data_IF_775831264960
#
_entry.id   IF_775831264960
#
_cell.length_a   1.000
_cell.length_b   1.000
_cell.length_c   1.000
_cell.angle_alpha   90.00
_cell.angle_beta   90.00
_cell.angle_gamma   90.00
#
_symmetry.space_group_name_H-M   'P 1'
#
loop_
_entity.id
_entity.type
_entity.pdbx_description
1 polymer ?
#
# COMPACT_ATOMS: atom_id res chain seq x y z
N UNK A 1 -56.26 -52.70 -50.92
CA UNK A 1 -55.08 -52.49 -50.14
C UNK A 1 -54.71 -51.40 -50.87
N UNK A 2 -55.20 -50.42 -50.38
CA UNK A 2 -55.13 -48.41 -50.58
C UNK A 2 -53.54 -48.31 -50.29
N UNK A 3 -52.70 -47.82 -51.07
CA UNK A 3 -51.64 -47.65 -50.33
C UNK A 3 -51.13 -45.80 -50.26
N UNK A 4 -51.07 -45.86 -49.21
CA UNK A 4 -51.15 -43.83 -48.40
C UNK A 4 -49.42 -43.66 -48.93
N UNK A 5 -49.68 -43.02 -49.82
CA UNK A 5 -47.83 -42.55 -49.77
C UNK A 5 -48.16 -41.40 -49.04
N UNK A 6 -47.28 -40.61 -47.73
CA UNK A 6 -47.26 -39.98 -47.12
C UNK A 6 -46.01 -39.40 -47.29
N UNK A 7 -46.20 -37.86 -48.29
CA UNK A 7 -44.83 -37.04 -48.69
C UNK A 7 -44.51 -36.36 -47.69
N UNK A 8 -42.67 -36.74 -47.86
CA UNK A 8 -42.11 -35.70 -46.12
C UNK A 8 -42.22 -33.98 -46.89
N UNK A 9 -42.73 -33.39 -45.88
CA UNK A 9 -42.33 -31.85 -46.87
C UNK A 9 -40.87 -31.68 -45.97
N UNK A 10 -40.40 -30.85 -46.73
CA UNK A 10 -39.19 -30.62 -46.42
C UNK A 10 -38.91 -29.03 -45.85
N UNK A 11 -38.68 -29.50 -44.01
CA UNK A 11 -38.71 -27.96 -43.53
C UNK A 11 -37.57 -27.19 -43.40
N UNK A 12 -38.20 -26.09 -44.05
CA UNK A 12 -37.16 -25.26 -44.44
C UNK A 12 -36.53 -24.62 -43.30
N UNK A 13 -35.35 -24.73 -42.71
CA UNK A 13 -34.83 -24.05 -41.44
C UNK A 13 -34.43 -22.74 -41.96
N UNK A 14 -35.11 -21.72 -40.95
CA UNK A 14 -34.21 -19.91 -41.41
C UNK A 14 -33.21 -20.41 -40.63
N UNK A 15 -32.00 -21.03 -41.53
CA UNK A 15 -30.62 -20.33 -41.39
C UNK A 15 -30.63 -18.51 -41.40
N UNK A 16 -30.14 -17.98 -40.13
CA UNK A 16 -30.03 -16.32 -39.71
C UNK A 16 -28.20 -16.33 -40.53
N UNK A 17 -28.11 -15.16 -40.71
CA UNK A 17 -26.88 -15.17 -41.61
C UNK A 17 -25.94 -16.50 -41.08
N UNK A 18 -25.82 -16.87 -40.53
CA UNK A 18 -24.81 -17.92 -40.05
C UNK A 18 -23.32 -17.68 -39.76
N UNK A 19 -22.60 -18.38 -39.21
CA UNK A 19 -20.83 -17.95 -38.49
C UNK A 19 -20.20 -16.62 -39.36
N UNK A 20 -21.01 -16.13 -40.34
CA UNK A 20 -20.45 -15.15 -41.07
C UNK A 20 -20.28 -13.71 -41.06
N UNK A 21 -20.94 -13.52 -40.01
CA UNK A 21 -21.91 -11.97 -39.88
C UNK A 21 -21.14 -11.07 -38.53
N UNK A 22 -21.30 -10.02 -38.57
CA UNK A 22 -21.03 -9.45 -37.45
C UNK A 22 -21.97 -9.07 -36.39
N UNK A 23 -21.38 -9.40 -34.94
CA UNK A 23 -22.47 -9.65 -33.94
C UNK A 23 -23.09 -8.29 -33.22
N UNK A 24 -24.07 -8.29 -33.29
CA UNK A 24 -24.82 -7.03 -32.65
C UNK A 24 -25.22 -7.53 -31.29
N UNK A 25 -25.33 -5.97 -30.45
CA UNK A 25 -25.51 -6.44 -28.81
C UNK A 25 -25.27 -5.11 -28.27
N UNK A 26 -25.33 -5.10 -26.83
CA UNK A 26 -24.78 -3.48 -26.27
C UNK A 26 -24.52 -3.62 -24.87
N UNK A 27 -23.58 -3.03 -24.51
CA UNK A 27 -23.34 -2.78 -22.97
C UNK A 27 -24.00 -2.28 -22.24
N UNK A 28 -25.12 -1.83 -22.48
CA UNK A 28 -25.90 -0.99 -21.61
C UNK A 28 -27.13 -2.68 -21.25
N UNK A 29 -27.67 -2.08 -20.01
CA UNK A 29 -28.79 -2.83 -19.38
C UNK A 29 -29.96 -2.72 -19.62
N UNK A 30 -30.98 -3.63 -19.38
CA UNK A 30 -32.41 -3.13 -19.85
C UNK A 30 -33.08 -1.44 -19.60
N UNK A 31 -31.89 -0.84 -18.68
CA UNK A 31 -32.64 0.46 -18.35
C UNK A 31 -31.94 1.62 -19.14
N UNK A 32 -31.21 1.04 -20.22
CA UNK A 32 -30.03 1.67 -20.72
C UNK A 32 -29.00 2.37 -20.19
N UNK A 33 -28.45 1.49 -18.97
CA UNK A 33 -27.17 2.03 -18.24
C UNK A 33 -26.52 1.01 -18.23
N UNK A 34 -25.58 1.47 -18.50
CA UNK A 34 -23.88 0.87 -18.57
C UNK A 34 -23.74 -0.07 -17.17
N UNK A 35 -23.17 -1.34 -17.95
CA UNK A 35 -23.04 -2.42 -16.74
C UNK A 35 -21.34 -2.27 -16.53
N UNK A 36 -21.66 -2.43 -15.07
CA UNK A 36 -20.28 -2.11 -14.42
C UNK A 36 -18.81 -2.67 -15.04
N UNK A 37 -17.62 -2.27 -15.03
CA UNK A 37 -16.82 -3.08 -16.08
C UNK A 37 -15.66 -3.40 -14.62
N UNK A 38 -15.10 -4.65 -14.62
CA UNK A 38 -14.00 -4.90 -13.65
C UNK A 38 -12.57 -4.75 -13.85
N UNK A 39 -12.22 -3.71 -13.27
CA UNK A 39 -10.55 -3.51 -13.30
C UNK A 39 -9.67 -4.42 -12.92
N UNK A 40 -8.66 -5.50 -13.88
CA UNK A 40 -7.49 -6.03 -13.27
C UNK A 40 -6.05 -5.70 -13.74
N UNK A 41 -5.29 -5.80 -13.12
CA UNK A 41 -4.16 -5.73 -13.06
C UNK A 41 -3.61 -3.85 -11.99
N UNK A 42 -2.75 -3.69 -12.23
CA UNK A 42 -2.14 -2.42 -11.67
C UNK A 42 -1.80 -1.48 -12.76
N UNK A 43 -1.67 -0.80 -12.56
CA UNK A 43 -1.72 0.69 -14.10
C UNK A 43 -0.62 1.52 -13.23
N UNK A 44 0.88 1.57 -14.00
CA UNK A 44 1.76 2.13 -13.43
C UNK A 44 2.46 3.28 -14.30
N UNK A 45 2.56 4.34 -13.88
CA UNK A 45 3.23 5.40 -15.07
C UNK A 45 4.89 4.67 -15.29
N UNK A 46 5.07 5.12 -16.62
CA UNK A 46 6.33 4.77 -17.59
C UNK A 46 6.50 2.76 -17.50
N UNK A 47 5.61 2.02 -17.02
CA UNK A 47 5.52 0.77 -17.14
C UNK A 47 4.46 0.42 -17.99
N UNK A 48 4.94 -0.47 -19.01
CA UNK A 48 4.46 -0.86 -20.04
C UNK A 48 3.55 -2.32 -19.32
N UNK A 49 2.21 -1.89 -19.74
CA UNK A 49 1.29 -3.24 -19.78
C UNK A 49 1.47 -4.80 -19.65
N UNK A 50 0.94 -5.19 -18.89
CA UNK A 50 1.04 -7.00 -19.32
C UNK A 50 0.02 -7.53 -19.55
N UNK A 51 -0.18 -8.73 -19.73
CA UNK A 51 -1.26 -10.25 -19.44
C UNK A 51 -2.00 -9.67 -18.21
N UNK A 52 -1.80 -8.93 -17.38
CA UNK A 52 -2.43 -8.65 -15.84
C UNK A 52 -2.90 -7.93 -15.93
N UNK A 53 -2.67 -6.97 -16.95
CA UNK A 53 -3.83 -5.46 -17.05
C UNK A 53 -4.61 -5.59 -18.19
N UNK A 54 -5.88 -5.82 -17.80
CA UNK A 54 -7.06 -6.09 -18.40
C UNK A 54 -8.43 -5.49 -18.09
N UNK A 55 -9.41 -5.20 -18.64
CA UNK A 55 -10.55 -4.49 -18.16
C UNK A 55 -11.76 -5.54 -18.87
N UNK A 56 -12.53 -6.26 -17.52
CA UNK A 56 -13.79 -7.52 -17.46
C UNK A 56 -15.22 -6.84 -17.76
N UNK A 57 -15.47 -6.89 -19.15
CA UNK A 57 -16.60 -5.67 -20.10
C UNK A 57 -18.26 -6.78 -19.78
N UNK A 58 -19.17 -6.63 -19.77
CA UNK A 58 -20.30 -6.86 -19.80
C UNK A 58 -20.98 -6.91 -20.91
N UNK A 59 -21.42 -7.71 -22.01
CA UNK A 59 -21.90 -7.16 -23.28
C UNK A 59 -23.42 -8.09 -22.81
N UNK A 60 -24.12 -7.81 -23.85
CA UNK A 60 -25.52 -8.63 -23.99
C UNK A 60 -24.87 -8.62 -25.83
N UNK A 61 -25.43 -9.70 -26.42
CA UNK A 61 -25.12 -9.79 -27.34
C UNK A 61 -26.80 -10.55 -28.13
N UNK A 62 -27.04 -9.56 -28.98
CA UNK A 62 -28.61 -9.84 -30.15
C UNK A 62 -28.21 -10.89 -30.94
N UNK A 63 -27.31 -10.80 -31.94
CA UNK A 63 -26.63 -11.89 -32.98
C UNK A 63 -24.94 -12.61 -32.56
N UNK A 64 -24.98 -13.93 -33.24
CA UNK A 64 -23.71 -14.42 -33.44
C UNK A 64 -23.13 -13.77 -34.22
N UNK A 65 -21.55 -13.52 -34.40
CA UNK A 65 -20.96 -13.07 -35.21
C UNK A 65 -19.80 -12.46 -34.58
N UNK A 66 -18.84 -12.26 -35.32
CA UNK A 66 -17.16 -11.42 -34.76
C UNK A 66 -17.62 -9.98 -34.41
N UNK A 67 -16.91 -9.98 -33.60
CA UNK A 67 -17.17 -8.43 -32.54
C UNK A 67 -16.06 -8.10 -32.47
N UNK A 68 -15.86 -6.75 -32.12
CA UNK A 68 -14.66 -5.88 -31.48
C UNK A 68 -15.28 -5.08 -30.60
N UNK A 69 -14.17 -4.74 -29.48
CA UNK A 69 -14.92 -4.35 -28.53
C UNK A 69 -13.16 -3.41 -28.09
N UNK A 70 -13.49 -1.91 -27.68
CA UNK A 70 -12.38 -1.43 -27.47
C UNK A 70 -13.00 0.45 -26.74
N UNK A 71 -11.47 0.54 -26.27
CA UNK A 71 -11.55 1.83 -25.77
C UNK A 71 -10.80 2.99 -26.67
N UNK A 72 -11.24 4.27 -26.34
CA UNK A 72 -10.26 5.36 -26.47
C UNK A 72 -8.80 4.81 -25.59
N UNK A 73 -7.74 5.64 -25.92
CA UNK A 73 -6.30 5.61 -25.91
C UNK A 73 -6.65 6.94 -25.28
N UNK A 74 -6.12 6.13 -23.59
CA UNK A 74 -6.26 7.85 -22.17
C UNK A 74 -4.76 7.33 -21.52
N UNK A 75 -4.51 8.47 -21.05
CA UNK A 75 -2.89 8.50 -20.43
C UNK A 75 -2.01 7.44 -20.90
N UNK A 76 -2.14 7.18 -22.34
CA UNK A 76 -0.93 6.53 -22.86
C UNK A 76 -1.32 4.97 -23.45
N UNK A 77 -2.51 4.79 -22.36
CA UNK A 77 -3.14 3.03 -22.56
C UNK A 77 -4.41 3.30 -22.94
N UNK A 78 -4.86 1.89 -23.77
CA UNK A 78 -5.96 1.47 -23.74
C UNK A 78 -6.40 -0.02 -24.17
N UNK A 79 -7.60 -0.64 -24.28
CA UNK A 79 -8.21 -1.57 -23.98
C UNK A 79 -8.82 -2.42 -25.36
N UNK A 80 -8.70 -3.08 -25.61
CA UNK A 80 -9.21 -4.42 -26.95
C UNK A 80 -9.51 -5.50 -26.93
N UNK A 81 -10.35 -5.98 -27.14
CA UNK A 81 -10.49 -7.34 -27.53
C UNK A 81 -11.43 -7.81 -29.11
N UNK A 82 -10.86 -8.78 -29.68
CA UNK A 82 -11.94 -8.93 -30.78
C UNK A 82 -12.56 -10.51 -31.03
N UNK A 83 -13.32 -11.30 -30.80
CA UNK A 83 -13.45 -12.99 -30.93
C UNK A 83 -14.85 -12.99 -32.03
N UNK A 84 -15.66 -14.04 -31.58
CA UNK A 84 -17.02 -14.59 -31.97
C UNK A 84 -18.09 -14.74 -31.03
N UNK A 85 -19.24 -14.72 -31.11
CA UNK A 85 -20.27 -14.56 -29.95
C UNK A 85 -20.90 -15.91 -30.64
N UNK A 86 -20.76 -16.74 -29.88
CA UNK A 86 -21.13 -18.26 -30.04
C UNK A 86 -22.79 -18.47 -29.71
N UNK A 87 -22.97 -17.56 -28.65
CA UNK A 87 -24.52 -17.56 -28.08
C UNK A 87 -25.02 -16.22 -27.97
N UNK A 88 -25.98 -15.64 -27.98
CA UNK A 88 -26.65 -14.64 -28.17
C UNK A 88 -26.78 -14.82 -26.39
N UNK A 89 -26.94 -13.35 -25.43
CA UNK A 89 -27.26 -12.95 -24.25
C UNK A 89 -26.20 -12.43 -23.74
N UNK A 90 -26.00 -12.43 -22.46
CA UNK A 90 -24.92 -12.17 -21.48
C UNK A 90 -23.64 -12.80 -21.53
N UNK A 91 -23.02 -11.87 -21.87
CA UNK A 91 -21.29 -12.32 -21.76
C UNK A 91 -20.28 -11.89 -21.05
N UNK A 92 -19.02 -11.81 -20.57
CA UNK A 92 -17.76 -11.15 -20.09
C UNK A 92 -17.07 -11.58 -20.89
N UNK A 93 -16.55 -10.29 -21.65
CA UNK A 93 -15.38 -10.14 -22.51
C UNK A 93 -14.47 -9.32 -21.43
N UNK A 94 -12.63 -9.90 -21.47
CA UNK A 94 -11.45 -9.74 -21.28
C UNK A 94 -11.14 -9.00 -22.32
N UNK A 95 -11.19 -7.54 -22.14
CA UNK A 95 -9.75 -7.10 -23.07
C UNK A 95 -8.54 -6.52 -22.54
N UNK A 96 -7.48 -6.91 -23.55
CA UNK A 96 -6.36 -6.70 -22.69
C UNK A 96 -6.08 -5.32 -22.89
N UNK A 97 -5.32 -5.00 -21.88
CA UNK A 97 -4.67 -3.45 -22.09
C UNK A 97 -3.02 -3.47 -22.83
N UNK A 98 -2.98 -2.56 -23.39
CA UNK A 98 -1.96 -1.97 -24.28
C UNK A 98 -1.45 -0.52 -23.84
N UNK A 99 0.09 -0.56 -24.18
CA UNK A 99 0.64 0.70 -23.99
C UNK A 99 1.30 1.00 -22.30
N UNK A 100 1.74 2.15 -22.10
CA UNK A 100 1.83 2.43 -20.84
C UNK A 100 1.19 4.23 -20.07
N UNK A 101 1.19 4.00 -19.00
CA UNK A 101 0.63 5.34 -18.48
C UNK A 101 1.57 5.79 -18.48
N UNK A 102 0.65 7.30 -18.72
CA UNK A 102 2.25 8.42 -18.41
C UNK A 102 2.45 9.26 -17.42
N UNK A 103 1.07 9.40 -16.93
CA UNK A 103 0.93 10.70 -15.31
C UNK A 103 -0.15 9.80 -14.20
N UNK A 104 0.60 9.72 -13.16
CA UNK A 104 -0.22 8.88 -11.92
C UNK A 104 -1.68 9.96 -11.85
N UNK A 105 -2.64 9.35 -11.87
CA UNK A 105 -4.01 9.65 -11.62
C UNK A 105 -4.79 8.96 -11.47
N UNK A 106 -6.56 9.48 -11.37
CA UNK A 106 -7.54 8.64 -12.18
C UNK A 106 -8.10 9.56 -13.42
N UNK A 107 -7.79 8.19 -14.45
CA UNK A 107 -8.42 8.62 -15.95
C UNK A 107 -9.67 7.48 -16.78
N UNK A 108 -10.53 8.41 -16.81
CA UNK A 108 -11.68 7.79 -17.42
C UNK A 108 -11.53 7.75 -18.81
N UNK A 109 -11.90 5.88 -19.27
CA UNK A 109 -12.06 5.36 -20.32
C UNK A 109 -13.67 5.27 -20.95
N UNK A 110 -13.57 5.47 -22.41
CA UNK A 110 -14.70 5.04 -23.18
C UNK A 110 -14.52 3.92 -23.72
N UNK A 111 -15.62 2.75 -23.60
CA UNK A 111 -15.41 1.84 -24.20
C UNK A 111 -16.70 1.24 -25.09
N UNK A 112 -16.18 0.99 -26.70
CA UNK A 112 -17.53 0.91 -27.25
C UNK A 112 -17.62 -0.43 -28.16
N UNK A 113 -18.79 -0.75 -27.94
CA UNK A 113 -19.20 -1.86 -28.59
C UNK A 113 -20.60 -1.46 -29.36
N UNK A 114 -20.09 -1.70 -31.07
CA UNK A 114 -21.59 -1.42 -32.24
C UNK A 114 -22.17 -0.04 -31.68
N UNK A 115 -23.28 0.35 -31.45
CA UNK A 115 -23.44 1.62 -31.24
C UNK A 115 -23.83 1.93 -30.00
N UNK A 116 -23.46 0.87 -28.40
CA UNK A 116 -23.28 1.73 -27.38
C UNK A 116 -21.76 2.13 -26.72
N UNK A 117 -21.74 2.73 -26.01
CA UNK A 117 -20.84 3.17 -25.52
C UNK A 117 -21.02 3.21 -23.50
N UNK A 118 -19.66 3.21 -22.80
CA UNK A 118 -20.17 3.06 -21.65
C UNK A 118 -18.37 3.75 -20.73
N UNK A 119 -18.26 4.16 -19.75
CA UNK A 119 -17.14 4.34 -19.10
C UNK A 119 -17.24 4.08 -17.80
N UNK A 120 -15.64 3.65 -17.80
CA UNK A 120 -14.99 3.20 -16.23
C UNK A 120 -13.82 4.30 -16.06
N UNK A 121 -13.09 4.06 -15.20
CA UNK A 121 -12.01 4.82 -14.29
C UNK A 121 -10.87 3.51 -14.29
N UNK A 122 -9.67 4.58 -14.52
CA UNK A 122 -8.42 3.56 -14.01
C UNK A 122 -7.72 4.56 -13.41
N UNK A 123 -7.37 3.85 -11.60
CA UNK A 123 -6.64 4.90 -11.03
C UNK A 123 -5.25 4.12 -11.83
N UNK A 124 -3.97 5.32 -12.20
CA UNK A 124 -2.64 4.62 -12.86
C UNK A 124 -1.87 5.62 -11.21
N UNK A 125 -0.80 4.96 -11.00
CA UNK A 125 0.49 5.47 -10.05
C UNK A 125 1.41 5.67 -10.67
N UNK A 126 2.55 6.35 -9.99
CA UNK A 126 3.60 7.06 -10.71
C UNK A 126 4.39 5.85 -10.38
N UNK A 127 5.48 6.79 -10.97
CA UNK A 127 6.98 5.35 -11.68
C UNK A 127 7.34 4.94 -10.27
N UNK A 128 8.02 3.69 -10.12
CA UNK A 128 8.51 3.09 -9.04
C UNK A 128 9.99 3.54 -9.37
N UNK A 129 10.85 4.80 -8.79
CA UNK A 129 12.10 4.84 -8.76
C UNK A 129 12.04 4.14 -6.76
N UNK A 130 12.08 3.05 -6.49
CA UNK A 130 12.46 2.63 -5.21
C UNK A 130 13.86 3.90 -4.51
N UNK A 131 14.46 4.48 -5.84
CA UNK A 131 15.50 5.48 -5.68
C UNK A 131 16.53 4.83 -4.65
N UNK A 132 17.16 3.86 -4.61
CA UNK A 132 18.32 3.41 -3.82
C UNK A 132 18.94 1.98 -4.61
N UNK A 133 20.52 2.23 -4.28
CA UNK A 133 21.10 1.31 -4.98
C UNK A 133 20.78 -0.24 -3.47
N UNK A 134 20.50 0.39 -2.46
CA UNK A 134 20.56 -0.38 -0.98
C UNK A 134 19.12 -1.57 -1.47
N UNK A 135 19.67 -3.34 -1.56
CA UNK A 135 18.34 -4.03 -1.13
C UNK A 135 18.73 -4.27 0.19
N UNK A 136 17.88 -3.13 1.17
CA UNK A 136 17.90 -3.03 2.58
C UNK A 136 17.16 -1.96 3.58
N UNK A 137 15.98 -2.33 3.87
CA UNK A 137 14.93 -1.39 4.75
C UNK A 137 15.98 -0.11 5.88
N UNK A 138 17.00 0.42 5.77
CA UNK A 138 17.87 1.12 6.37
C UNK A 138 18.74 1.28 5.58
N UNK A 139 18.42 2.48 4.44
CA UNK A 139 19.53 2.90 3.24
C UNK A 139 20.25 4.17 4.34
N UNK A 140 21.79 3.85 4.36
CA UNK A 140 22.68 4.68 4.95
C UNK A 140 23.69 6.15 4.48
N UNK A 141 23.06 6.43 2.90
CA UNK A 141 24.03 6.98 1.99
C UNK A 141 23.60 8.46 2.87
N UNK A 142 25.39 8.90 2.89
CA UNK A 142 25.92 10.20 3.67
C UNK A 142 24.96 11.12 3.09
N UNK A 143 24.27 12.05 3.45
CA UNK A 143 23.52 13.29 3.42
C UNK A 143 21.98 13.30 2.54
N UNK A 144 21.60 12.39 2.17
CA UNK A 144 20.60 11.30 1.94
C UNK A 144 19.83 11.76 2.61
N UNK A 145 18.25 11.98 2.35
CA UNK A 145 17.27 12.56 3.15
C UNK A 145 15.62 11.81 2.52
N UNK A 146 15.08 12.04 3.80
CA UNK A 146 13.70 11.64 3.29
C UNK A 146 12.59 12.78 4.04
N UNK A 147 11.58 13.00 3.18
CA UNK A 147 10.50 14.27 3.77
C UNK A 147 9.44 13.42 3.87
N UNK A 148 8.86 13.94 4.83
CA UNK A 148 7.31 13.27 5.36
C UNK A 148 6.41 14.73 5.26
N UNK A 149 5.45 13.54 5.47
CA UNK A 149 4.30 14.91 5.46
C UNK A 149 3.68 14.36 6.98
N UNK A 150 3.31 15.06 8.02
CA UNK A 150 2.39 15.00 9.38
C UNK A 150 0.91 15.12 8.78
N UNK A 151 0.51 14.44 9.59
CA UNK A 151 -1.17 14.26 9.70
C UNK A 151 -1.70 14.03 11.22
N UNK A 152 -2.06 14.46 11.48
CA UNK A 152 -2.55 15.91 12.01
C UNK A 152 -1.04 16.64 12.06
N UNK A 153 -0.80 18.26 11.38
CA UNK A 153 0.32 18.80 11.61
C UNK A 153 0.79 19.07 13.07
N UNK A 154 1.88 18.87 13.12
CA UNK A 154 2.39 19.03 14.56
C UNK A 154 2.48 20.56 15.34
N UNK A 155 2.09 21.28 16.48
CA UNK A 155 2.25 22.29 16.72
C UNK A 155 3.50 22.47 17.48
N UNK A 156 4.57 23.31 16.19
CA UNK A 156 5.42 23.73 16.83
C UNK A 156 5.94 24.87 18.29
N UNK A 157 7.07 24.85 19.35
CA UNK A 157 7.01 25.96 19.69
C UNK A 157 6.61 27.23 19.57
N UNK A 158 5.65 27.86 19.70
CA UNK A 158 4.88 28.63 19.19
C UNK A 158 4.06 28.89 18.85
N UNK A 159 3.36 28.10 18.29
CA UNK A 159 2.14 27.60 17.67
C UNK A 159 1.64 27.87 16.67
N UNK A 160 3.07 27.79 15.51
CA UNK A 160 2.95 27.81 14.13
C UNK A 160 2.51 25.66 14.39
N UNK A 161 2.08 25.50 12.89
CA UNK A 161 1.92 24.21 12.55
C UNK A 161 2.87 23.28 11.48
N UNK A 162 3.90 22.58 12.07
CA UNK A 162 4.83 21.41 11.14
C UNK A 162 4.01 20.07 10.34
N UNK A 163 3.33 21.02 9.20
CA UNK A 163 2.67 19.58 8.42
C UNK A 163 3.75 18.83 7.51
N UNK A 164 4.82 19.02 7.82
CA UNK A 164 5.96 18.08 6.96
C UNK A 164 7.11 18.83 7.79
N UNK A 165 8.24 17.38 7.91
CA UNK A 165 9.70 17.56 8.61
C UNK A 165 10.55 16.61 7.31
N UNK A 166 11.92 17.17 7.27
CA UNK A 166 12.69 16.15 6.84
C UNK A 166 13.55 15.73 7.61
N UNK A 167 13.91 14.53 7.13
CA UNK A 167 15.20 13.33 8.25
C UNK A 167 16.29 13.35 6.59
N UNK A 168 17.24 13.43 7.24
CA UNK A 168 18.49 13.27 6.36
C UNK A 168 19.55 12.70 7.54
N UNK A 169 20.42 11.40 6.58
CA UNK A 169 21.19 10.99 7.32
C UNK A 169 22.57 11.58 7.16
N UNK A 170 23.44 11.57 8.17
CA UNK A 170 24.55 12.02 8.72
C UNK A 170 25.52 10.70 8.41
N UNK A 171 26.64 11.87 7.62
CA UNK A 171 27.68 11.81 7.29
C UNK A 171 28.82 10.30 7.51
N UNK A 172 28.81 10.54 8.75
CA UNK A 172 29.17 9.34 9.95
C UNK A 172 28.64 8.60 10.56
N UNK A 173 29.41 7.46 11.48
CA UNK A 173 28.51 6.90 12.03
C UNK A 173 29.18 7.56 13.81
N UNK A 174 27.28 7.07 14.46
CA UNK A 174 27.83 7.39 15.59
C UNK A 174 27.83 6.18 16.93
N UNK A 175 28.62 6.03 18.14
CA UNK A 175 28.63 5.00 18.99
C UNK A 175 28.06 5.06 19.78
N UNK A 176 27.02 4.59 20.12
CA UNK A 176 26.24 4.49 21.23
C UNK A 176 27.19 2.83 21.65
N UNK A 177 26.54 3.01 23.75
CA UNK A 177 26.87 2.12 24.49
C UNK A 177 25.25 1.44 25.04
N UNK A 178 25.09 0.07 24.87
CA UNK A 178 24.21 -0.33 25.00
C UNK A 178 24.59 -1.80 25.97
N UNK A 179 24.45 -2.14 26.78
CA UNK A 179 25.06 -3.06 27.85
C UNK A 179 26.73 -3.49 28.14
N UNK A 180 27.16 -2.51 28.33
CA UNK A 180 28.56 -2.63 28.19
C UNK A 180 29.28 -2.57 26.63
N UNK A 181 28.50 -3.40 25.90
CA UNK A 181 29.14 -2.91 24.65
C UNK A 181 29.06 -1.61 23.27
N UNK A 182 30.08 -1.43 22.73
CA UNK A 182 29.84 0.02 21.77
C UNK A 182 29.20 -0.49 20.42
N UNK A 183 28.61 0.28 19.94
CA UNK A 183 27.20 0.03 19.01
C UNK A 183 27.49 1.31 17.57
N UNK A 184 27.68 0.64 16.70
CA UNK A 184 28.04 2.33 15.64
C UNK A 184 26.11 2.40 14.95
N UNK A 185 25.64 3.25 14.79
CA UNK A 185 24.78 3.83 14.41
C UNK A 185 24.89 4.51 13.44
N UNK A 186 23.69 4.95 11.95
CA UNK A 186 23.73 5.74 11.15
C UNK A 186 22.50 6.57 12.07
N UNK A 187 23.00 8.28 12.02
CA UNK A 187 22.00 8.87 13.22
C UNK A 187 21.13 9.88 11.44
N UNK A 188 20.03 9.42 11.56
CA UNK A 188 18.98 10.67 11.02
C UNK A 188 18.52 11.50 11.86
N UNK A 189 18.78 13.06 11.41
CA UNK A 189 18.12 14.14 12.44
C UNK A 189 17.57 14.62 11.57
N UNK A 190 16.55 15.59 12.53
CA UNK A 190 15.18 16.47 11.65
C UNK A 190 15.56 17.67 11.67
N UNK A 191 15.09 18.55 10.75
CA UNK A 191 14.79 20.24 10.95
C UNK A 191 14.33 20.69 11.49
N UNK A 192 13.86 19.68 12.42
CA UNK A 192 12.51 20.31 13.97
C UNK A 192 13.51 19.64 14.99
N UNK A 193 14.79 18.98 15.02
CA UNK A 193 15.12 18.85 15.98
C UNK A 193 15.51 17.48 16.54
N UNK A 194 14.34 16.60 16.15
CA UNK A 194 14.57 15.05 16.94
C UNK A 194 15.60 14.28 15.95
N UNK A 195 15.92 13.59 16.63
CA UNK A 195 17.00 12.30 15.95
C UNK A 195 16.67 10.97 16.12
N UNK A 196 17.10 9.68 15.26
CA UNK A 196 17.12 8.42 15.60
C UNK A 196 17.93 7.72 14.86
N UNK A 197 18.76 7.00 15.86
CA UNK A 197 19.75 6.16 15.58
C UNK A 197 19.87 4.92 15.05
N UNK A 198 20.03 4.36 14.07
CA UNK A 198 19.90 3.30 13.24
C UNK A 198 20.88 2.20 13.04
N UNK A 199 21.09 1.03 13.19
CA UNK A 199 21.41 0.23 13.20
C UNK A 199 21.05 -1.31 12.21
N UNK A 200 21.41 -1.76 11.35
CA UNK A 200 21.12 -3.05 11.23
C UNK A 200 22.67 -4.39 11.59
N UNK A 201 22.26 -5.67 11.52
CA UNK A 201 23.26 -6.45 11.69
C UNK A 201 23.61 -7.22 10.79
N UNK A 202 22.86 -7.02 9.33
CA UNK A 202 23.59 -7.18 8.01
C UNK A 202 22.76 -9.10 7.99
N UNK A 203 22.35 -9.45 8.46
CA UNK A 203 21.63 -10.85 9.15
C UNK A 203 19.46 -10.76 8.65
N UNK A 204 19.05 -9.26 8.32
CA UNK A 204 18.13 -8.99 8.19
C UNK A 204 17.23 -8.22 9.66
N UNK A 205 17.90 -8.33 10.84
CA UNK A 205 17.31 -7.31 11.86
C UNK A 205 17.81 -5.90 11.95
N UNK A 206 17.19 -4.70 12.45
CA UNK A 206 16.99 -3.60 12.60
C UNK A 206 16.75 -3.20 13.45
N UNK A 207 17.83 -2.34 14.25
CA UNK A 207 17.89 -2.32 15.69
C UNK A 207 17.78 -0.35 15.67
N UNK A 208 16.96 0.28 16.69
CA UNK A 208 17.27 1.75 17.08
C UNK A 208 17.78 1.59 18.54
N UNK A 209 18.38 2.61 18.63
CA UNK A 209 18.69 3.00 19.95
C UNK A 209 17.93 4.42 20.44
N UNK A 210 17.16 3.73 21.33
CA UNK A 210 16.17 5.04 22.11
C UNK A 210 15.26 4.23 23.13
N UNK A 211 14.08 4.62 23.22
CA UNK A 211 13.19 4.20 23.91
C UNK A 211 12.27 3.50 23.19
N UNK A 212 11.32 2.42 23.74
CA UNK A 212 10.59 1.69 22.72
C UNK A 212 9.09 1.98 23.19
N UNK A 213 8.95 3.07 22.03
CA UNK A 213 7.64 3.89 21.72
C UNK A 213 7.98 3.95 19.87
N UNK A 214 7.16 5.01 19.55
CA UNK A 214 6.65 5.25 18.00
C UNK A 214 7.93 6.18 18.03
N UNK A 215 8.08 6.32 16.58
CA UNK A 215 9.09 7.23 15.76
C UNK A 215 8.84 8.51 15.69
N UNK A 216 8.99 9.49 16.09
CA UNK A 216 8.95 11.16 16.57
C UNK A 216 7.61 11.27 17.07
N UNK A 217 7.26 10.63 18.00
CA UNK A 217 6.30 10.67 19.25
C UNK A 217 6.74 10.19 20.30
N UNK A 218 7.02 11.41 21.13
CA UNK A 218 7.12 10.94 22.63
C UNK A 218 6.37 10.80 23.73
N UNK A 219 6.27 9.46 24.18
CA UNK A 219 5.01 8.93 24.93
C UNK A 219 5.09 9.04 26.17
N UNK A 220 6.41 8.78 27.25
CA UNK A 220 6.75 8.57 28.36
C UNK A 220 6.79 10.34 28.46
N UNK A 221 6.16 10.84 29.32
CA UNK A 221 6.86 12.00 30.19
C UNK A 221 8.03 12.17 31.00
N UNK A 222 8.94 10.85 31.18
CA UNK A 222 10.28 10.72 32.11
C UNK A 222 10.49 9.56 31.59
N UNK A 223 12.06 9.39 31.75
CA UNK A 223 13.14 8.44 31.23
C UNK A 223 13.83 8.29 32.53
N UNK A 224 13.81 7.71 33.33
CA UNK A 224 14.31 7.20 34.26
C UNK A 224 16.00 6.65 34.38
N UNK A 225 17.07 8.06 34.38
CA UNK A 225 18.34 7.63 34.19
C UNK A 225 18.13 8.17 33.11
N UNK A 226 17.66 8.93 31.84
CA UNK A 226 17.87 9.48 31.02
C UNK A 226 18.22 8.04 30.12
N UNK A 227 17.90 6.59 30.69
CA UNK A 227 18.81 5.66 29.95
C UNK A 227 17.80 5.36 28.21
N UNK A 228 18.59 4.83 27.54
CA UNK A 228 18.30 4.06 26.15
C UNK A 228 18.41 2.85 25.99
N UNK A 229 17.56 2.11 24.96
CA UNK A 229 18.49 0.51 24.73
C UNK A 229 18.28 0.48 23.18
N UNK A 230 19.15 -0.30 23.12
CA UNK A 230 19.48 -1.21 21.88
C UNK A 230 18.42 -1.95 21.65
N UNK A 231 17.24 -1.38 20.58
CA UNK A 231 15.95 -2.37 21.01
C UNK A 231 15.97 -2.79 19.18
N UNK A 232 15.46 -4.05 18.67
CA UNK A 232 15.07 -4.64 17.36
C UNK A 232 13.41 -3.92 16.72
N UNK A 233 13.54 -3.09 15.91
CA UNK A 233 12.61 -2.29 15.55
C UNK A 233 11.79 -3.01 14.26
N UNK A 234 12.14 -3.98 13.60
CA UNK A 234 12.52 -4.90 12.23
C UNK A 234 13.21 -6.38 12.44
N UNK A 235 12.42 -7.18 12.33
CA UNK A 235 13.41 -8.47 11.93
C UNK A 235 12.41 -9.07 10.71
N UNK A 236 13.34 -9.39 9.89
CA UNK A 236 12.85 -9.57 8.53
C UNK A 236 12.65 -11.13 8.39
N UNK A 237 13.02 -12.20 9.18
CA UNK A 237 13.05 -13.51 9.69
C UNK A 237 11.57 -13.55 9.88
N UNK A 238 10.45 -12.89 10.87
CA UNK A 238 9.52 -12.83 11.31
C UNK A 238 7.96 -12.65 10.22
N UNK A 239 7.24 -13.75 10.32
CA UNK A 239 6.66 -13.81 8.86
C UNK A 239 5.36 -13.06 9.48
N UNK A 240 4.17 -12.92 8.77
CA UNK A 240 2.81 -12.58 8.98
C UNK A 240 1.90 -13.11 9.97
N UNK A 241 1.80 -12.28 11.04
CA UNK A 241 1.20 -13.11 11.91
C UNK A 241 2.12 -13.41 13.36
N UNK A 242 3.79 -13.37 12.97
CA UNK A 242 5.01 -13.70 14.16
C UNK A 242 5.00 -12.31 14.81
N UNK A 243 5.48 -12.17 15.96
CA UNK A 243 5.74 -11.08 16.91
C UNK A 243 7.28 -11.26 17.65
N UNK A 244 7.43 -10.47 18.42
CA UNK A 244 8.36 -10.75 19.35
C UNK A 244 8.52 -9.61 20.56
N UNK A 245 8.87 -9.22 21.32
CA UNK A 245 9.13 -8.60 22.58
C UNK A 245 10.37 -7.86 23.09
N UNK A 246 10.70 -6.42 22.91
CA UNK A 246 11.64 -5.59 23.19
C UNK A 246 12.34 -6.06 24.62
N UNK A 247 13.17 -5.93 24.63
CA UNK A 247 13.93 -5.31 26.31
C UNK A 247 12.80 -4.52 26.64
N UNK A 248 12.76 -4.11 28.54
CA UNK A 248 12.32 -3.49 28.79
C UNK A 248 12.98 -1.85 29.59
N UNK A 249 12.46 -0.95 29.40
CA UNK A 249 13.08 0.41 29.96
C UNK A 249 12.10 0.83 30.82
N UNK A 250 12.66 1.21 32.05
CA UNK A 250 11.90 2.03 32.98
C UNK A 250 11.32 3.30 32.90
N UNK A 251 10.14 3.75 33.25
CA UNK A 251 9.84 4.70 32.97
C UNK A 251 8.65 5.54 33.63
N UNK A 252 8.20 7.08 33.16
CA UNK A 252 7.87 7.58 33.91
C UNK A 252 6.19 8.04 33.28
N UNK A 253 4.96 7.62 33.05
CA UNK A 253 3.91 7.98 32.21
C UNK A 253 2.81 8.70 33.10
N UNK A 254 2.27 9.70 32.05
CA UNK A 254 0.91 10.14 33.23
C UNK A 254 -0.22 9.38 32.58
N UNK A 255 -0.99 8.51 33.68
CA UNK A 255 -2.02 8.05 33.39
C UNK A 255 -3.49 8.24 34.25
N UNK A 256 -3.99 8.89 33.80
CA UNK A 256 -5.13 9.58 34.33
C UNK A 256 -4.88 10.76 35.40
N UNK A 257 -3.98 11.72 34.66
CA UNK A 257 -3.80 12.96 35.13
C UNK A 257 -2.34 12.68 36.35
N UNK A 258 -1.60 11.55 36.85
CA UNK A 258 -0.61 11.28 37.59
C UNK A 258 0.09 10.80 37.28
N UNK A 259 1.30 10.79 37.65
CA UNK A 259 2.67 10.39 36.89
C UNK A 259 2.91 8.94 37.75
N UNK A 260 2.97 8.17 37.08
CA UNK A 260 2.79 6.53 37.27
C UNK A 260 4.56 6.08 36.71
N UNK A 261 4.91 5.23 37.37
CA UNK A 261 6.40 4.54 37.09
C UNK A 261 6.36 3.09 36.84
N UNK A 262 6.64 2.30 35.96
CA UNK A 262 7.02 1.18 35.52
C UNK A 262 7.84 0.71 34.41
N UNK A 263 8.16 -0.33 34.13
CA UNK A 263 8.85 -1.03 33.21
C UNK A 263 7.96 -0.97 31.83
N UNK A 264 8.30 -0.41 30.80
CA UNK A 264 7.70 -0.39 29.24
C UNK A 264 8.86 -1.34 28.31
N UNK A 265 7.88 -1.77 27.33
CA UNK A 265 8.28 -2.42 26.14
C UNK A 265 7.13 -2.57 24.92
N UNK A 266 7.78 -2.86 23.97
CA UNK A 266 7.24 -2.88 22.80
C UNK A 266 6.96 -4.48 22.59
N UNK A 267 5.85 -4.62 22.16
CA UNK A 267 5.42 -5.56 20.96
C UNK A 267 5.19 -5.29 19.44
N UNK A 268 5.91 -6.41 18.65
CA UNK A 268 6.31 -6.05 17.25
C UNK A 268 6.05 -7.24 16.93
N UNK A 269 4.59 -7.15 16.13
CA UNK A 269 3.99 -8.08 15.29
C UNK A 269 4.32 -7.75 13.42
N UNK A 270 4.89 -8.99 12.76
CA UNK A 270 4.48 -8.47 11.08
C UNK A 270 3.35 -8.80 10.91
N UNK A 271 2.68 -7.33 10.24
CA UNK A 271 1.53 -7.78 9.56
C UNK A 271 1.61 -8.46 8.11
N UNK A 272 2.82 -7.48 7.44
CA UNK A 272 2.80 -7.64 5.92
C UNK A 272 3.89 -7.82 5.78
N UNK A 273 4.32 -8.31 4.21
CA UNK A 273 6.08 -8.38 3.97
C UNK A 273 5.61 -9.05 2.25
N UNK A 274 6.65 -7.81 2.00
CA UNK A 274 6.61 -7.86 0.29
C UNK A 274 5.36 -6.84 -0.46
N UNK A 275 4.95 -6.24 0.44
CA UNK A 275 3.46 -5.28 -0.30
C UNK A 275 3.94 -4.04 -1.18
N UNK A 276 2.58 -3.70 -1.70
CA UNK A 276 2.92 -2.58 -2.46
C UNK A 276 1.70 -2.15 -1.87
N UNK A 277 2.00 -0.34 -1.65
CA UNK A 277 2.00 0.75 -1.08
C UNK A 277 1.73 2.18 -1.92
N UNK A 278 0.51 2.52 -2.25
CA UNK A 278 0.00 3.76 -2.94
C UNK A 278 0.46 5.03 -1.75
N UNK A 279 1.26 5.77 -1.50
CA UNK A 279 1.52 6.95 -0.70
C UNK A 279 1.84 8.29 -1.44
N UNK A 280 0.85 8.71 -0.96
CA UNK A 280 0.77 10.39 -1.53
C UNK A 280 0.70 9.89 -2.70
N UNK A 281 0.07 9.36 -3.43
CA UNK A 281 0.29 9.51 -5.36
C UNK A 281 1.42 8.61 -5.45
N UNK A 282 2.13 8.08 -5.14
CA UNK A 282 3.43 7.35 -5.57
C UNK A 282 3.63 5.73 -4.75
N UNK A 283 3.78 5.05 -5.70
CA UNK A 283 3.98 3.17 -5.37
C UNK A 283 5.21 3.02 -4.72
N UNK A 284 4.94 2.43 -3.29
CA UNK A 284 6.14 1.82 -2.86
C UNK A 284 5.88 0.39 -2.38
N UNK A 285 7.35 0.18 -3.35
CA UNK A 285 7.11 -1.85 -3.35
C UNK A 285 8.14 -2.48 -2.49
N UNK A 286 8.19 -3.75 -2.30
CA UNK A 286 8.50 -4.56 -0.97
C UNK A 286 8.62 -4.46 -0.06
N UNK A 287 7.48 -3.80 0.53
CA UNK A 287 7.41 -3.31 2.10
C UNK A 287 7.12 -4.20 2.81
N UNK A 288 7.63 -4.05 4.27
CA UNK A 288 7.27 -4.54 5.26
C UNK A 288 6.69 -3.76 6.43
N UNK A 289 5.65 -4.34 6.97
CA UNK A 289 4.94 -3.79 7.49
C UNK A 289 4.47 -4.10 9.29
N UNK A 290 4.65 -3.51 10.46
CA UNK A 290 4.98 -3.75 11.54
C UNK A 290 3.44 -3.30 12.47
N UNK A 291 3.14 -3.74 13.30
CA UNK A 291 2.33 -2.77 14.43
C UNK A 291 3.23 -3.76 15.57
N UNK A 292 3.18 -2.11 16.39
CA UNK A 292 4.41 -2.25 17.80
C UNK A 292 2.83 -1.28 18.49
N UNK A 293 2.87 -2.30 19.28
CA UNK A 293 2.18 -2.28 20.67
C UNK A 293 2.79 -1.97 21.86
N UNK A 294 1.96 -1.22 22.46
CA UNK A 294 3.06 -0.63 23.60
C UNK A 294 2.67 -1.16 25.20
N UNK A 295 3.71 -1.97 25.64
CA UNK A 295 2.88 -2.33 26.67
C UNK A 295 3.67 -1.85 28.18
N UNK A 296 3.04 -1.81 29.59
CA UNK A 296 3.41 -0.95 30.55
C UNK A 296 3.02 -1.81 31.68
N UNK A 297 4.03 -1.91 32.62
CA UNK A 297 4.45 -2.85 33.70
C UNK A 297 4.05 -1.61 34.86
N UNK A 298 3.24 -1.38 35.70
CA UNK A 298 3.44 -0.56 36.56
C UNK A 298 4.27 -0.98 37.72
N UNK A 299 4.61 -0.23 38.98
CA UNK A 299 5.47 -0.51 40.10
C UNK A 299 4.38 -1.01 41.00
N UNK A 300 4.54 -2.55 41.53
CA UNK A 300 3.75 -2.90 42.61
C UNK A 300 2.88 -4.20 41.61
N UNK A 301 2.91 -3.84 40.04
CA UNK A 301 2.22 -5.09 39.17
C UNK A 301 2.80 -5.77 38.82
N UNK A 302 1.95 -7.34 39.06
CA UNK A 302 2.67 -8.51 38.39
C UNK A 302 2.70 -8.72 36.88
N UNK A 303 2.23 -8.20 36.03
CA UNK A 303 2.02 -8.43 34.62
C UNK A 303 1.96 -7.31 33.24
N UNK A 304 2.40 -7.09 32.59
CA UNK A 304 2.48 -5.87 31.54
C UNK A 304 0.90 -5.78 31.38
N UNK A 305 0.70 -4.59 31.05
CA UNK A 305 -1.05 -4.20 30.13
C UNK A 305 -0.88 -3.53 29.15
N UNK A 306 -1.39 -3.40 27.74
CA UNK A 306 -1.16 -2.70 26.91
C UNK A 306 -1.60 -1.23 27.32
N UNK A 307 -0.96 -0.40 26.81
CA UNK A 307 -1.44 1.24 26.90
C UNK A 307 -2.33 1.46 25.76
N UNK A 308 -3.48 2.67 25.42
CA UNK A 308 -4.25 2.97 24.75
C UNK A 308 -3.77 3.62 23.75
N UNK A 309 -2.61 3.05 23.39
CA UNK A 309 -2.22 3.49 21.82
C UNK A 309 -0.98 2.54 20.95
N UNK A 310 -1.53 2.11 19.70
CA UNK A 310 -0.55 1.36 19.28
C UNK A 310 -0.36 2.18 17.65
N UNK A 311 0.87 1.08 16.62
CA UNK A 311 1.63 2.04 15.53
C UNK A 311 1.56 1.05 14.33
N UNK A 312 1.32 1.19 13.78
CA UNK A 312 1.75 0.37 11.87
C UNK A 312 2.54 1.29 11.20
N UNK A 313 3.74 0.90 11.53
CA UNK A 313 4.86 1.13 10.39
C UNK A 313 5.46 0.27 9.71
N UNK A 314 5.41 1.09 7.88
CA UNK A 314 5.69 0.21 7.04
C UNK A 314 6.98 1.12 6.79
N UNK A 315 8.07 -0.08 6.20
CA UNK A 315 9.37 0.05 5.90
C UNK A 315 9.48 -0.74 4.18
N UNK A 316 9.84 0.42 3.34
CA UNK A 316 10.32 0.23 2.04
C UNK A 316 11.95 -0.15 1.89
N UNK A 317 12.23 -1.03 1.22
CA UNK A 317 13.11 -1.66 0.60
C UNK A 317 13.78 -0.40 -0.33
N UNK A 318 14.85 -0.43 0.11
CA UNK A 318 15.68 0.92 -0.74
C UNK A 318 15.42 2.31 -0.19
N UNK A 319 14.69 2.58 0.87
CA UNK A 319 14.23 3.84 1.06
C UNK A 319 14.26 4.23 3.03
N UNK A 320 14.04 2.73 3.42
CA UNK A 320 13.13 2.40 4.83
C UNK A 320 11.63 3.27 5.59
N UNK A 321 11.69 3.79 6.70
CA UNK A 321 10.13 4.30 7.00
C UNK A 321 9.74 4.99 6.04
N UNK A 322 8.77 4.41 5.42
CA UNK A 322 7.42 4.89 4.14
C UNK A 322 6.61 5.50 4.76
N UNK A 323 5.65 4.88 5.85
CA UNK A 323 4.52 5.34 6.63
C UNK A 323 4.52 5.26 7.80
N UNK A 324 3.66 5.76 8.97
CA UNK A 324 3.84 5.73 10.15
C UNK A 324 2.14 5.98 10.42
N UNK A 325 1.35 4.96 11.23
CA UNK A 325 -0.05 5.73 11.61
C UNK A 325 0.34 5.06 12.87
N UNK A 326 0.05 6.00 14.12
CA UNK A 326 0.07 6.06 15.85
C UNK A 326 -1.39 6.25 15.59
N UNK A 327 -2.75 5.33 16.17
CA UNK A 327 -3.70 5.53 16.84
C UNK A 327 -3.98 4.40 17.88
N UNK A 328 -5.30 5.37 18.76
CA UNK A 328 -6.22 4.70 20.10
C UNK A 328 -6.24 3.48 19.95
N UNK A 329 -6.12 2.95 20.64
CA UNK A 329 -6.33 0.57 20.59
C UNK A 329 -7.87 0.97 21.03
N UNK A 330 -8.89 1.77 20.59
CA UNK A 330 -10.46 1.83 21.36
C UNK A 330 -10.65 1.23 19.32
N UNK A 331 -12.00 1.04 19.47
CA UNK A 331 -12.66 0.23 18.07
C UNK A 331 -12.82 1.18 17.07
N UNK A 332 -13.23 2.81 17.14
CA UNK A 332 -12.83 3.77 16.75
C UNK A 332 -11.37 4.11 15.83
N UNK A 333 -10.34 3.25 16.68
CA UNK A 333 -8.61 3.39 15.72
C UNK A 333 -8.89 4.98 15.49
N UNK A 334 -9.05 5.88 16.31
CA UNK A 334 -8.89 7.04 15.79
C UNK A 334 -7.22 7.95 15.74
N UNK A 335 -6.50 8.14 14.82
CA UNK A 335 -4.98 8.62 14.53
C UNK A 335 -5.03 9.61 15.31
N UNK A 336 -4.32 9.28 16.05
CA UNK A 336 -3.51 10.52 16.69
C UNK A 336 -1.93 11.18 16.16
N UNK A 337 -1.24 10.30 15.73
CA UNK A 337 0.16 10.91 14.50
C UNK A 337 -0.43 10.16 13.24
N UNK A 338 0.08 10.83 12.21
CA UNK A 338 0.51 10.16 10.88
C UNK A 338 1.56 10.26 9.90
N UNK A 339 3.00 9.63 10.01
CA UNK A 339 3.66 10.36 9.78
C UNK A 339 3.69 9.56 7.87
N UNK A 340 3.97 10.05 6.36
CA UNK A 340 3.71 9.62 5.30
C UNK A 340 5.18 10.27 4.35
N UNK A 341 5.75 9.12 3.36
CA UNK A 341 6.96 9.54 2.52
C UNK A 341 5.92 10.22 1.72
N UNK A 342 6.47 11.95 1.70
CA UNK A 342 6.08 12.52 0.41
C UNK A 342 7.76 12.67 -0.63
N UNK A 343 8.45 12.09 -0.22
CA UNK A 343 9.48 11.98 -1.40
C UNK A 343 10.92 11.88 -0.68
N UNK A 344 12.40 11.29 -1.18
CA UNK A 344 13.38 11.15 -0.78
C UNK A 344 14.74 11.34 -1.95
N UNK A 345 15.65 11.45 -1.20
CA UNK A 345 16.87 11.95 -2.53
C UNK A 345 18.11 11.03 -1.89
N UNK A 346 18.71 10.63 -2.94
CA UNK A 346 20.46 10.13 -2.60
C UNK A 346 20.31 8.91 -1.33
N UNK A 347 19.00 7.73 -1.87
CA UNK A 347 19.27 6.89 -0.95
C UNK A 347 20.01 6.22 -1.07
#
# INVERSE_FOLDING_TARGET
MASLLVACSKELSTEGPGFGGIATGTLLDSSSICKAATIKGQYKELEVLTDSNYVLVAVNFTTQGKYTIFTDTVNGIWFRDSGFAFVQGANTIKLKGNGSPILPGTFTFQVNFGNSTCFFDITTIGAVNNGSSTNDYLPITANGFINYELTPAFPAVGGSLIPEFRSTISSGLYPQIYQTATQNYTRYTTNIGDQVFLRKDGAGKYFQYGTPEFDYLYIYDTIVNNLKMDFTYLDESKNPGQFFDTDSLYVGANINGTLQYGWAKLRITTLYKGRQMALLGTLYTDIITVKRELLLKLDGATTYSPLNLQAELSYAKGIGLVDQRVYESTASGTTVQSITIKGWNGL
#
